data_IF_702471237887
#
_entry.id   IF_702471237887
#
_cell.length_a   1.000
_cell.length_b   1.000
_cell.length_c   1.000
_cell.angle_alpha   90.00
_cell.angle_beta   90.00
_cell.angle_gamma   90.00
#
_symmetry.space_group_name_H-M   'P 1'
#
loop_
_entity.id
_entity.type
_entity.pdbx_description
1 polymer ?
#
# COMPACT_ATOMS: atom_id res chain seq x y z
N UNK A 1 -4.12 -11.12 9.45
CA UNK A 1 -3.31 -10.04 8.92
C UNK A 1 -4.43 -9.10 7.78
N UNK A 2 -5.04 -8.23 8.20
CA UNK A 2 -5.72 -7.36 7.61
C UNK A 2 -4.92 -6.24 7.50
N UNK A 3 -4.40 -6.27 5.89
CA UNK A 3 -3.56 -4.94 5.59
C UNK A 3 -4.69 -4.02 5.21
N UNK A 4 -5.01 -2.86 6.21
CA UNK A 4 -5.18 -1.10 5.56
C UNK A 4 -4.49 -0.49 4.98
N UNK A 5 -4.80 -0.21 3.84
CA UNK A 5 -4.13 0.17 3.10
C UNK A 5 -4.59 2.02 3.31
N UNK A 6 -3.37 2.51 3.88
CA UNK A 6 -3.71 3.81 3.53
C UNK A 6 -2.71 4.85 2.92
N UNK A 7 -3.31 5.09 1.50
CA UNK A 7 -2.33 5.44 0.74
C UNK A 7 -2.27 7.02 1.09
N UNK A 8 -1.31 7.35 1.56
CA UNK A 8 -0.70 8.82 1.66
C UNK A 8 -0.04 9.34 0.76
N UNK A 9 -0.35 10.03 0.35
CA UNK A 9 0.43 11.15 -1.13
C UNK A 9 0.94 11.69 -0.44
N UNK A 10 2.44 11.73 -0.78
CA UNK A 10 3.71 13.17 -0.36
C UNK A 10 2.58 14.96 -0.38
N UNK A 11 2.01 15.03 0.61
CA UNK A 11 1.57 16.37 0.78
C UNK A 11 0.48 16.51 2.23
N UNK A 12 -0.09 15.28 2.75
CA UNK A 12 -0.84 15.38 3.63
C UNK A 12 -2.66 15.14 2.86
N UNK A 13 -2.49 14.72 1.92
CA UNK A 13 -3.40 14.12 0.92
C UNK A 13 -4.12 13.02 1.12
N UNK A 14 -5.13 12.72 1.70
CA UNK A 14 -5.67 11.36 1.67
C UNK A 14 -6.38 10.82 0.71
N UNK A 15 -6.46 10.16 -0.23
CA UNK A 15 -7.93 9.48 -1.19
C UNK A 15 -7.90 8.04 -0.64
N UNK A 16 -9.54 8.20 -0.79
CA UNK A 16 -10.01 7.22 0.21
C UNK A 16 -10.97 7.06 -1.37
N UNK A 17 -11.30 5.42 -1.71
CA UNK A 17 -12.75 5.07 -2.41
C UNK A 17 -12.97 3.53 -1.86
N UNK A 18 -14.19 3.61 -1.81
CA UNK A 18 -14.55 2.11 -1.25
C UNK A 18 -15.18 1.59 -2.35
N UNK A 19 -14.44 1.98 -3.40
CA UNK A 19 -15.31 1.26 -5.05
C UNK A 19 -13.90 0.55 -5.56
N UNK A 20 -13.42 -0.49 -6.43
CA UNK A 20 -12.49 -1.27 -6.55
C UNK A 20 -12.71 -1.21 -8.39
N UNK A 21 -14.11 -0.27 -8.94
CA UNK A 21 -14.26 -0.12 -10.18
C UNK A 21 -13.52 1.14 -10.19
N UNK A 22 -13.43 2.13 -9.40
CA UNK A 22 -12.67 3.54 -9.46
C UNK A 22 -10.68 3.31 -9.17
N UNK A 23 -10.57 2.77 -8.19
CA UNK A 23 -9.31 2.08 -7.71
C UNK A 23 -8.69 1.14 -7.00
N UNK A 24 -8.04 0.74 -6.94
CA UNK A 24 -7.84 -0.60 -6.65
C UNK A 24 -6.25 -1.31 -6.38
N UNK A 25 -6.14 -2.09 -5.79
CA UNK A 25 -4.36 -2.47 -5.17
C UNK A 25 -4.36 -4.31 -6.16
N UNK A 26 -3.35 -3.49 -7.21
CA UNK A 26 -2.78 -4.46 -7.30
C UNK A 26 -1.80 -5.58 -6.50
N UNK A 27 -1.98 -6.87 -6.35
CA UNK A 27 -0.82 -7.43 -5.52
C UNK A 27 -0.04 -8.27 -6.84
N UNK A 28 1.05 -8.20 -6.60
CA UNK A 28 1.69 -8.82 -7.83
C UNK A 28 2.40 -10.16 -7.01
N UNK A 29 3.35 -10.22 -6.36
CA UNK A 29 3.63 -11.37 -5.26
C UNK A 29 3.24 -11.44 -4.29
N UNK A 30 2.63 -12.07 -3.89
CA UNK A 30 1.55 -12.38 -2.47
C UNK A 30 2.81 -12.49 -1.50
N UNK A 31 2.55 -11.89 0.05
CA UNK A 31 3.31 -12.28 1.15
C UNK A 31 4.01 -13.22 1.06
N UNK A 32 5.42 -13.07 1.23
CA UNK A 32 6.39 -13.85 1.30
C UNK A 32 7.87 -13.73 2.76
N UNK A 33 7.88 -15.10 3.47
CA UNK A 33 8.78 -14.65 4.45
C UNK A 33 10.20 -15.64 3.92
N UNK A 34 11.22 -14.48 4.02
CA UNK A 34 12.63 -14.84 3.46
C UNK A 34 13.54 -14.43 5.01
N UNK A 35 14.35 -16.31 4.48
CA UNK A 35 15.50 -15.91 5.79
C UNK A 35 16.38 -15.24 5.24
N UNK A 36 16.79 -13.91 6.21
CA UNK A 36 18.58 -13.50 5.77
C UNK A 36 19.34 -13.90 5.92
N UNK A 37 19.75 -14.24 6.99
CA UNK A 37 20.98 -14.98 7.55
C UNK A 37 21.35 -14.46 9.26
N UNK A 38 22.04 -14.80 9.96
CA UNK A 38 22.58 -14.42 10.88
C UNK A 38 22.75 -13.55 11.11
N UNK A 39 22.55 -12.53 11.94
CA UNK A 39 22.70 -10.75 12.02
C UNK A 39 23.22 -10.56 14.19
N UNK A 40 23.93 -10.05 14.25
CA UNK A 40 24.31 -9.86 15.48
C UNK A 40 24.50 -10.94 16.66
N UNK A 41 24.18 -12.39 16.50
CA UNK A 41 23.61 -13.15 17.10
C UNK A 41 22.19 -13.87 17.31
N UNK A 42 21.07 -13.09 16.45
CA UNK A 42 20.34 -13.45 15.88
C UNK A 42 19.82 -13.98 14.32
N UNK A 43 18.63 -14.53 14.45
CA UNK A 43 18.32 -14.76 12.92
C UNK A 43 17.14 -14.15 12.23
N UNK A 44 17.85 -13.48 11.69
CA UNK A 44 17.52 -12.04 10.54
C UNK A 44 16.30 -12.68 9.55
N UNK A 45 14.69 -12.55 9.45
CA UNK A 45 14.02 -12.01 8.32
C UNK A 45 13.23 -11.55 7.93
N UNK A 46 13.03 -11.29 6.64
CA UNK A 46 12.24 -10.19 6.05
C UNK A 46 10.99 -10.95 5.18
N UNK A 47 10.03 -9.93 6.10
CA UNK A 47 8.49 -10.38 4.85
C UNK A 47 8.57 -9.20 3.52
N UNK A 48 8.33 -9.50 2.67
CA UNK A 48 7.86 -8.98 1.67
C UNK A 48 6.76 -9.23 0.67
N UNK A 49 6.29 -8.06 0.01
CA UNK A 49 4.75 -8.17 -0.77
C UNK A 49 5.55 -7.06 -1.97
N UNK A 50 4.33 -7.61 -3.40
CA UNK A 50 4.67 -6.42 -3.99
C UNK A 50 3.17 -5.90 -4.66
N UNK A 51 3.19 -5.07 -4.18
CA UNK A 51 1.92 -3.96 -4.45
C UNK A 51 1.91 -2.58 -5.09
N UNK A 52 0.72 -2.37 -5.89
CA UNK A 52 0.66 -1.29 -6.89
C UNK A 52 -0.55 -0.79 -6.71
N UNK A 53 -0.89 0.86 -6.56
CA UNK A 53 -2.35 1.24 -6.26
C UNK A 53 -2.25 1.43 -8.20
N UNK A 54 -3.85 1.50 -8.13
CA UNK A 54 -4.02 1.45 -9.55
C UNK A 54 -5.25 2.58 -9.63
N UNK A 55 -5.73 3.39 -10.39
CA UNK A 55 -6.32 4.12 -10.58
C UNK A 55 -7.15 3.93 -11.70
N UNK A 56 -8.24 3.78 -11.92
CA UNK A 56 -9.07 2.61 -13.25
C UNK A 56 -9.91 3.64 -13.33
N UNK A 57 -10.56 4.58 -13.01
CA UNK A 57 -11.53 5.42 -12.93
C UNK A 57 -11.16 6.87 -12.40
N UNK A 58 -10.23 7.69 -12.80
CA UNK A 58 -10.12 9.31 -11.96
C UNK A 58 -11.24 9.75 -12.01
N UNK A 59 -12.09 9.76 -12.87
CA UNK A 59 -13.52 10.66 -12.75
C UNK A 59 -13.95 10.24 -11.44
N UNK A 60 -13.63 9.47 -10.69
CA UNK A 60 -14.46 8.96 -9.53
C UNK A 60 -13.95 9.36 -8.45
N UNK A 61 -12.70 10.21 -8.23
CA UNK A 61 -11.72 10.58 -7.48
C UNK A 61 -11.51 12.47 -7.58
N UNK A 62 -12.60 12.21 -5.85
CA UNK A 62 -11.76 13.83 -5.71
C UNK A 62 -10.63 14.14 -4.69
N UNK A 63 -9.90 15.18 -4.95
CA UNK A 63 -8.67 15.46 -3.65
C UNK A 63 -9.35 16.56 -3.00
N UNK A 64 -9.16 16.89 -1.88
CA UNK A 64 -9.84 17.59 -0.81
C UNK A 64 -8.41 17.98 -0.48
N UNK A 65 -7.65 19.39 -0.59
CA UNK A 65 -6.97 19.87 0.37
C UNK A 65 -7.02 20.72 1.23
N UNK A 66 -6.46 19.89 2.16
CA UNK A 66 -6.42 20.82 3.49
C UNK A 66 -5.75 22.20 3.74
N UNK A 67 -6.65 23.35 4.30
CA UNK A 67 -6.42 25.17 4.29
C UNK A 67 -6.44 24.90 5.67
N UNK A 68 -5.77 25.62 6.30
CA UNK A 68 -4.78 26.33 7.47
C UNK A 68 -6.07 27.29 7.85
#
# INVERSE_FOLDING_TARGET
MIIETNLALQGGEEVRSINGSVIDLAIGADAALVYVGPEDGFHSFTIWETLTPRVKDPRGILVLKQSA
#
